data_IF_352691380340
#
_entry.id   IF_352691380340
#
_cell.length_a   1.000
_cell.length_b   1.000
_cell.length_c   1.000
_cell.angle_alpha   90.00
_cell.angle_beta   90.00
_cell.angle_gamma   90.00
#
_symmetry.space_group_name_H-M   'P 1'
#
loop_
_entity.id
_entity.type
_entity.pdbx_description
1 polymer ?
#
# COMPACT_ATOMS: atom_id res chain seq x y z
N UNK A 1 -24.25 -1.54 -17.00
CA UNK A 1 -22.97 -1.43 -17.50
C UNK A 1 -22.42 -1.44 -15.74
N UNK A 2 -21.74 -2.58 -15.49
CA UNK A 2 -20.79 -2.15 -14.55
C UNK A 2 -19.04 -2.04 -14.67
N UNK A 3 -18.43 -0.87 -14.27
CA UNK A 3 -17.76 -0.06 -14.84
C UNK A 3 -16.45 -1.09 -14.89
N UNK A 4 -15.71 -1.54 -15.72
CA UNK A 4 -14.61 -2.08 -16.35
C UNK A 4 -13.61 -1.47 -15.15
N UNK A 5 -13.16 -2.68 -14.65
CA UNK A 5 -12.11 -2.30 -13.75
C UNK A 5 -10.84 -2.23 -14.65
N UNK A 6 -9.95 -1.35 -14.94
CA UNK A 6 -9.28 -0.64 -15.56
C UNK A 6 -8.11 -1.55 -16.08
N UNK A 7 -7.47 -1.52 -16.86
CA UNK A 7 -6.77 -3.03 -17.85
C UNK A 7 -5.88 -3.56 -16.56
N UNK A 8 -5.77 -5.06 -17.13
CA UNK A 8 -5.37 -6.35 -16.58
C UNK A 8 -3.32 -5.36 -17.19
N UNK A 9 -3.06 -5.10 -15.78
CA UNK A 9 -1.88 -4.85 -15.76
C UNK A 9 -0.67 -6.10 -16.01
N UNK A 10 -0.92 -6.93 -17.39
CA UNK A 10 0.44 -8.02 -17.35
C UNK A 10 1.25 -7.93 -16.86
N UNK A 11 2.20 -7.34 -16.06
CA UNK A 11 3.45 -6.95 -15.20
C UNK A 11 3.59 -7.74 -14.33
N UNK A 12 5.05 -8.08 -14.12
CA UNK A 12 5.14 -9.25 -13.03
C UNK A 12 4.89 -8.69 -11.56
N UNK A 13 4.05 -8.91 -10.65
CA UNK A 13 3.84 -8.67 -9.64
C UNK A 13 5.15 -8.60 -9.00
N UNK A 14 5.29 -7.64 -7.99
CA UNK A 14 6.55 -7.75 -7.34
C UNK A 14 5.76 -7.45 -5.53
N UNK A 15 6.09 -7.86 -4.67
CA UNK A 15 6.21 -7.86 -2.94
C UNK A 15 7.38 -6.97 -2.51
N UNK A 16 6.70 -5.61 -1.66
CA UNK A 16 7.65 -5.22 -1.21
C UNK A 16 7.27 -5.23 0.21
N UNK A 17 8.29 -5.31 1.47
CA UNK A 17 7.97 -5.34 2.72
C UNK A 17 8.73 -4.53 3.30
N UNK A 18 8.51 -3.83 3.79
CA UNK A 18 8.77 -2.60 5.31
C UNK A 18 8.44 -2.63 6.34
N UNK A 19 9.55 -2.50 7.02
CA UNK A 19 9.04 -2.21 8.47
C UNK A 19 9.89 -0.73 8.73
N UNK A 20 8.79 0.19 9.24
CA UNK A 20 8.44 1.39 9.66
C UNK A 20 7.94 1.67 10.89
N UNK A 21 8.78 3.11 11.30
CA UNK A 21 8.08 3.14 12.73
C UNK A 21 7.17 4.52 12.51
N UNK A 22 6.29 4.05 12.57
CA UNK A 22 4.84 5.28 12.65
C UNK A 22 4.13 6.04 13.88
N UNK A 23 4.33 7.09 14.21
CA UNK A 23 4.06 7.88 15.03
C UNK A 23 2.09 8.20 14.77
N UNK A 24 1.34 7.08 15.89
CA UNK A 24 -0.10 7.46 15.73
C UNK A 24 -0.40 5.71 15.10
N UNK A 25 -2.25 5.82 15.60
CA UNK A 25 -2.59 4.76 15.25
C UNK A 25 -2.56 4.39 13.91
N UNK A 26 -1.89 3.73 13.24
CA UNK A 26 -1.14 3.21 11.82
C UNK A 26 -2.51 2.39 11.17
N UNK A 27 -3.48 3.30 11.21
CA UNK A 27 -4.70 3.28 9.90
C UNK A 27 -4.21 3.84 8.69
N UNK A 28 -4.13 3.73 7.83
CA UNK A 28 -3.49 3.40 6.51
C UNK A 28 -5.00 3.68 5.92
N UNK A 29 -5.02 5.02 5.34
CA UNK A 29 -6.67 5.36 4.93
C UNK A 29 -7.19 4.71 3.62
N UNK A 30 -8.62 4.26 4.12
CA UNK A 30 -8.99 3.73 2.54
C UNK A 30 -8.57 4.05 0.99
N UNK A 31 -8.46 4.75 1.23
CA UNK A 31 -8.13 6.16 -0.17
C UNK A 31 -6.69 5.86 -0.61
N UNK A 32 -5.79 5.50 0.43
CA UNK A 32 -4.39 4.97 -0.18
C UNK A 32 -4.44 3.74 -0.61
N UNK A 33 -5.26 2.63 -0.43
CA UNK A 33 -4.88 1.36 -1.22
C UNK A 33 -6.20 1.62 -2.44
N UNK A 34 -7.11 2.67 -2.81
CA UNK A 34 -8.21 2.86 -4.10
C UNK A 34 -7.23 3.91 -4.47
N UNK A 35 -6.29 4.67 -4.45
CA UNK A 35 -5.42 5.36 -5.25
C UNK A 35 -4.44 5.14 -5.47
N UNK A 36 -3.78 3.83 -4.57
CA UNK A 36 -2.54 3.37 -5.27
C UNK A 36 -2.75 1.90 -6.21
N UNK A 37 -3.51 1.86 -6.00
CA UNK A 37 -4.26 0.41 -7.29
C UNK A 37 -3.31 -0.52 -6.61
N UNK A 38 -2.50 -0.54 -4.88
CA UNK A 38 -1.86 -1.14 -4.70
C UNK A 38 -2.94 -2.20 -3.70
N UNK A 39 -2.12 -3.91 -3.32
CA UNK A 39 -2.69 -4.36 -2.34
C UNK A 39 -1.60 -4.16 -1.18
N UNK A 40 -2.36 -3.75 -0.04
CA UNK A 40 -1.13 -3.04 1.01
C UNK A 40 -1.76 -3.94 2.26
N UNK A 41 -1.27 -4.30 2.47
CA UNK A 41 -1.37 -5.07 4.37
C UNK A 41 -0.12 -4.59 5.31
N UNK A 42 -0.64 -4.57 6.78
CA UNK A 42 0.06 -3.40 7.91
C UNK A 42 -0.75 -4.64 9.05
N UNK A 43 0.45 -4.77 9.76
CA UNK A 43 1.00 -5.51 11.19
C UNK A 43 -0.23 -4.85 12.04
N UNK A 44 -1.21 -5.29 12.75
CA UNK A 44 -2.12 -4.91 13.65
C UNK A 44 -1.03 -5.20 15.14
N UNK A 45 -1.79 -4.36 16.07
CA UNK A 45 -0.92 -4.18 17.20
C UNK A 45 -0.59 -2.53 17.65
N UNK A 46 -0.17 -2.27 18.99
CA UNK A 46 -0.09 -1.01 19.80
C UNK A 46 1.22 -0.66 19.63
N UNK A 47 2.29 -1.63 18.86
CA UNK A 47 3.86 -0.74 19.01
C UNK A 47 3.87 0.38 17.88
N UNK A 48 4.89 1.32 18.28
CA UNK A 48 4.96 2.02 17.14
C UNK A 48 5.98 1.55 15.75
N UNK A 49 6.65 0.47 15.89
CA UNK A 49 6.93 -0.69 14.60
C UNK A 49 6.08 -1.40 14.15
N UNK A 50 5.66 -1.00 12.96
CA UNK A 50 4.80 -1.49 11.57
C UNK A 50 5.37 -2.19 10.62
N UNK A 51 4.81 -3.40 10.10
CA UNK A 51 5.23 -4.12 8.98
C UNK A 51 4.61 -4.12 7.91
N UNK A 52 4.84 -3.38 6.88
CA UNK A 52 3.72 -3.09 5.54
C UNK A 52 4.32 -3.63 4.65
N UNK A 53 3.46 -4.57 3.95
CA UNK A 53 3.39 -5.41 2.43
C UNK A 53 2.91 -4.98 1.48
N UNK A 54 3.32 -4.12 0.44
CA UNK A 54 2.62 -3.88 -0.83
C UNK A 54 2.85 -4.76 -1.70
N UNK A 55 1.69 -5.15 -2.54
CA UNK A 55 1.85 -6.31 -4.00
C UNK A 55 1.19 -5.86 -5.55
N UNK A 56 1.83 -5.29 -6.24
CA UNK A 56 1.63 -4.80 -7.50
C UNK A 56 2.73 -4.96 -8.27
N UNK A 57 2.68 -4.10 -9.82
CA UNK A 57 4.10 -3.95 -10.31
C UNK A 57 4.47 -2.64 -9.99
N UNK A 58 5.52 -2.36 -10.23
CA UNK A 58 6.50 -1.57 -9.77
C UNK A 58 6.26 0.23 -9.67
N UNK A 59 5.23 0.30 -10.61
CA UNK A 59 4.32 1.91 -10.08
C UNK A 59 3.73 2.08 -9.32
N UNK A 60 2.73 1.06 -9.01
CA UNK A 60 1.91 1.19 -7.95
C UNK A 60 2.76 1.03 -7.05
N UNK A 61 3.50 0.53 -6.36
CA UNK A 61 4.27 0.45 -5.48
C UNK A 61 5.11 1.38 -4.80
N UNK A 62 5.33 2.14 -5.90
CA UNK A 62 6.38 3.35 -5.57
C UNK A 62 5.08 4.41 -5.48
N UNK A 63 4.07 4.59 -5.92
CA UNK A 63 3.12 5.17 -5.56
C UNK A 63 2.34 5.09 -3.74
N UNK A 64 2.40 4.20 -4.00
CA UNK A 64 1.99 3.28 -2.34
C UNK A 64 2.91 4.19 -1.38
N UNK A 65 4.04 3.59 -1.72
CA UNK A 65 5.46 4.02 -0.52
C UNK A 65 5.64 5.01 -0.54
N UNK A 66 5.38 6.14 -1.52
CA UNK A 66 5.64 7.77 -1.74
C UNK A 66 4.25 8.47 -0.41
N UNK A 67 3.06 7.75 -0.91
CA UNK A 67 1.94 8.33 -0.18
C UNK A 67 1.95 7.91 1.63
N UNK A 68 2.75 6.81 1.64
CA UNK A 68 2.67 5.83 2.79
C UNK A 68 3.89 7.14 3.35
N UNK A 69 5.51 7.09 3.44
CA UNK A 69 5.96 8.22 3.73
C UNK A 69 5.38 9.54 3.76
N UNK A 70 4.45 10.06 3.23
CA UNK A 70 3.78 11.38 2.89
C UNK A 70 2.58 11.38 4.29
N UNK A 71 2.01 10.36 4.75
CA UNK A 71 1.02 10.49 5.71
C UNK A 71 1.84 9.73 6.88
N UNK A 72 2.61 9.11 7.04
CA UNK A 72 3.23 8.92 8.45
C UNK A 72 4.22 9.85 9.19
#
# INVERSE_FOLDING_TARGET
>A
MEPTKGPSEGGLNVTLTIRLLMHGKGKLSKKMREESGARINISEGNCPERIVTIIRAHRHIFKAFAMIALQI
#
